data_IF_399818701028
#
_entry.id   IF_399818701028
#
_cell.length_a   1.000
_cell.length_b   1.000
_cell.length_c   1.000
_cell.angle_alpha   90.00
_cell.angle_beta   90.00
_cell.angle_gamma   90.00
#
_symmetry.space_group_name_H-M   'P 1'
#
loop_
_entity.id
_entity.type
_entity.pdbx_description
1 polymer ?
#
# COMPACT_ATOMS: atom_id res chain seq x y z
N UNK A 1 6.29 11.49 25.23
CA UNK A 1 5.22 11.30 24.28
C UNK A 1 6.31 10.09 23.36
N UNK A 2 5.56 8.78 23.64
CA UNK A 2 6.37 7.75 23.06
C UNK A 2 5.65 8.05 21.46
N UNK A 3 6.98 8.27 20.35
CA UNK A 3 6.91 7.88 19.05
C UNK A 3 6.95 5.93 19.02
N UNK A 4 5.70 5.48 19.33
CA UNK A 4 5.94 4.31 18.78
C UNK A 4 5.76 3.59 17.21
N UNK A 5 6.83 3.76 16.79
CA UNK A 5 7.02 4.18 15.60
C UNK A 5 8.04 2.18 15.21
N UNK A 6 6.59 1.49 15.13
CA UNK A 6 6.63 -0.24 14.74
C UNK A 6 6.13 0.55 13.23
N UNK A 7 6.69 0.77 12.05
CA UNK A 7 6.42 0.84 10.96
C UNK A 7 7.07 -0.67 10.77
N UNK A 8 6.24 -2.01 10.53
CA UNK A 8 6.84 -2.95 10.17
C UNK A 8 7.48 -3.02 8.60
N UNK A 9 8.51 -2.40 8.05
CA UNK A 9 9.55 -2.73 7.03
C UNK A 9 8.87 -1.92 6.08
N UNK A 10 8.67 -0.92 5.79
CA UNK A 10 8.04 -0.35 4.46
C UNK A 10 7.46 1.31 4.43
N UNK A 11 8.06 2.16 3.70
CA UNK A 11 8.01 3.36 3.32
C UNK A 11 7.47 4.49 4.54
N UNK A 12 7.65 5.72 4.52
CA UNK A 12 7.83 7.16 4.99
C UNK A 12 6.27 6.76 5.71
N UNK A 13 5.97 7.19 6.84
CA UNK A 13 4.81 7.69 7.55
C UNK A 13 3.83 8.61 5.88
N UNK A 14 4.11 9.57 5.57
CA UNK A 14 3.78 10.33 4.67
C UNK A 14 3.29 9.54 3.18
N UNK A 15 4.03 8.73 2.67
CA UNK A 15 4.02 8.05 1.66
C UNK A 15 2.93 6.84 1.99
N UNK A 16 2.56 6.53 3.04
CA UNK A 16 1.62 5.46 3.62
C UNK A 16 0.25 6.37 3.71
N UNK A 17 0.40 7.08 4.31
CA UNK A 17 -0.77 8.42 4.30
C UNK A 17 -1.28 8.12 3.12
N UNK A 18 -0.73 8.83 1.47
CA UNK A 18 -1.01 9.74 0.93
C UNK A 18 -1.37 7.82 0.00
N UNK A 19 -0.89 6.54 -0.16
CA UNK A 19 -1.68 5.26 -0.65
C UNK A 19 -2.65 4.81 0.07
N UNK A 20 -3.02 5.15 1.09
CA UNK A 20 -3.94 4.25 2.49
C UNK A 20 -5.05 5.34 2.11
N UNK A 21 -5.08 6.85 2.30
CA UNK A 21 -6.30 7.60 3.20
C UNK A 21 -5.88 8.57 2.51
N UNK A 22 -5.00 9.02 1.35
CA UNK A 22 -4.67 9.92 0.60
C UNK A 22 -4.93 10.31 -0.56
N UNK A 23 -5.07 11.40 -1.31
CA UNK A 23 -5.15 11.07 -3.11
C UNK A 23 -4.75 9.84 -3.63
N UNK A 24 -3.19 8.98 -3.25
CA UNK A 24 -2.73 7.89 -3.54
C UNK A 24 -3.91 6.85 -3.84
N UNK A 25 -4.79 6.38 -2.88
CA UNK A 25 -5.86 5.63 -2.85
C UNK A 25 -7.11 5.43 -4.08
N UNK A 26 -7.51 6.84 -4.21
CA UNK A 26 -8.30 6.79 -5.54
C UNK A 26 -7.93 6.39 -6.62
N UNK A 27 -6.49 6.19 -7.00
CA UNK A 27 -6.12 5.53 -7.99
C UNK A 27 -5.64 4.48 -8.23
N UNK A 28 -6.21 3.38 -7.33
CA UNK A 28 -6.15 2.37 -7.10
C UNK A 28 -7.12 1.62 -6.68
N UNK A 29 -7.60 2.05 -5.33
CA UNK A 29 -8.21 1.36 -4.69
C UNK A 29 -9.73 1.15 -5.65
N UNK A 30 -10.12 2.34 -6.65
CA UNK A 30 -11.64 1.59 -7.44
C UNK A 30 -11.12 0.98 -9.03
N UNK A 31 -9.87 0.81 -8.86
CA UNK A 31 -9.72 0.10 -10.41
C UNK A 31 -10.07 -1.62 -9.97
N UNK A 32 -10.76 -1.95 -11.38
CA UNK A 32 -10.90 -3.40 -11.17
C UNK A 32 -10.53 -4.58 -10.98
N UNK A 33 -8.53 -4.24 -10.61
CA UNK A 33 -7.77 -5.09 -10.45
C UNK A 33 -6.95 -4.26 -9.10
N UNK A 34 -6.80 -3.60 -7.73
CA UNK A 34 -6.78 -2.89 -7.27
C UNK A 34 -5.09 -2.74 -6.52
N UNK A 35 -4.81 -4.54 -6.33
CA UNK A 35 -3.48 -4.76 -5.69
C UNK A 35 -2.81 -4.57 -7.33
N UNK A 36 -3.14 -4.89 -8.67
CA UNK A 36 -2.44 -5.07 -9.64
C UNK A 36 -1.77 -3.97 -9.82
N UNK A 37 -3.21 -2.67 -9.70
CA UNK A 37 -2.81 -1.29 -9.82
C UNK A 37 -1.81 -0.83 -8.99
N UNK A 38 -1.95 -0.78 -8.02
CA UNK A 38 -1.20 -0.30 -6.33
C UNK A 38 0.39 -1.29 -7.02
N UNK A 39 0.47 -2.27 -6.96
CA UNK A 39 1.64 -2.72 -7.56
C UNK A 39 2.74 -2.17 -8.50
N UNK A 40 1.52 -1.85 -9.74
CA UNK A 40 2.26 -1.31 -10.72
C UNK A 40 2.67 0.04 -11.17
N UNK A 41 1.95 0.92 -9.76
CA UNK A 41 2.50 2.31 -9.31
C UNK A 41 3.44 2.48 -8.38
N UNK A 42 3.81 1.56 -7.53
CA UNK A 42 4.73 1.37 -6.48
C UNK A 42 6.04 0.68 -7.29
N UNK A 43 5.73 -0.25 -7.88
CA UNK A 43 6.99 -0.44 -8.90
C UNK A 43 7.85 0.33 -9.87
N UNK A 44 7.00 1.84 -10.21
CA UNK A 44 8.01 2.98 -10.53
C UNK A 44 8.74 3.46 -9.69
N UNK A 45 8.41 3.22 -8.34
CA UNK A 45 9.63 3.94 -7.60
C UNK A 45 10.50 3.15 -6.94
N UNK A 46 9.96 1.83 -6.27
CA UNK A 46 10.92 0.88 -5.65
C UNK A 46 11.03 -0.30 -6.59
N UNK A 47 11.97 -1.26 -5.96
CA UNK A 47 12.38 -2.38 -6.27
C UNK A 47 11.26 -3.01 -6.09
N UNK A 48 11.04 -4.50 -7.40
CA UNK A 48 9.77 -5.28 -6.90
C UNK A 48 8.95 -5.62 -5.89
N UNK A 49 10.64 -6.33 -5.13
CA UNK A 49 10.04 -6.95 -4.14
C UNK A 49 9.49 -6.40 -2.91
N UNK A 50 10.08 -5.12 -2.99
CA UNK A 50 9.45 -3.99 -2.07
C UNK A 50 8.56 -3.33 -2.20
N UNK A 51 8.00 -3.47 -3.56
CA UNK A 51 6.31 -2.95 -4.21
C UNK A 51 5.71 -3.94 -3.82
N UNK A 52 5.71 -4.98 -3.80
CA UNK A 52 5.13 -6.18 -3.69
C UNK A 52 4.48 -6.39 -2.21
N UNK A 53 5.50 -6.41 -1.16
CA UNK A 53 4.95 -5.90 0.28
C UNK A 53 4.25 -4.95 0.78
N UNK A 54 4.65 -3.64 0.31
CA UNK A 54 4.40 -2.39 0.22
C UNK A 54 2.15 -2.39 -0.05
N UNK A 55 2.09 -3.28 -1.28
CA UNK A 55 1.01 -3.34 -2.15
C UNK A 55 0.21 -4.19 -1.25
N UNK A 56 1.00 -5.51 -0.46
CA UNK A 56 -0.09 -6.12 0.10
C UNK A 56 -0.08 -5.70 1.44
N UNK A 57 0.52 -5.10 2.25
CA UNK A 57 0.18 -4.28 3.52
C UNK A 57 -0.52 -3.65 3.03
N UNK A 58 -0.24 -2.08 2.25
CA UNK A 58 -1.90 -1.51 1.65
C UNK A 58 -3.24 -1.55 1.30
N UNK A 59 -3.40 -2.32 0.59
CA UNK A 59 -3.91 -3.66 0.64
C UNK A 59 -4.93 -4.13 1.79
N UNK A 60 -4.48 -4.98 2.53
CA UNK A 60 -4.89 -5.35 4.05
C UNK A 60 -5.37 -4.11 4.61
N UNK A 61 -4.37 -2.91 4.72
CA UNK A 61 -5.03 -2.10 5.60
C UNK A 61 -6.25 -1.18 5.03
N UNK A 62 -6.29 -1.10 3.47
CA UNK A 62 -7.03 -0.26 2.96
C UNK A 62 -8.73 -1.11 2.68
N UNK A 63 -8.84 -2.30 2.74
CA UNK A 63 -9.81 -3.69 2.08
C UNK A 63 -10.14 -4.25 3.55
N UNK A 64 -9.18 -4.42 4.83
CA UNK A 64 -9.36 -5.80 5.52
C UNK A 64 -9.20 -7.13 5.41
N UNK A 65 -8.92 -6.93 4.24
CA UNK A 65 -8.75 -8.33 3.77
C UNK A 65 -7.61 -8.46 2.93
N UNK A 66 -6.43 -9.70 2.89
CA UNK A 66 -5.83 -10.19 2.20
C UNK A 66 -6.29 -10.65 0.18
N UNK A 67 -5.30 -10.12 -0.82
CA UNK A 67 -5.35 -10.17 -1.92
C UNK A 67 -5.58 -11.81 -2.70
N UNK A 68 -6.26 -12.39 -1.51
CA UNK A 68 -5.68 -13.98 -1.92
C UNK A 68 -7.52 -14.91 -1.11
N UNK A 69 -8.11 -13.91 -0.53
CA UNK A 69 -9.70 -13.99 -0.26
C UNK A 69 -10.77 -13.89 -0.72
N UNK A 70 -11.23 -14.66 -1.84
CA UNK A 70 -12.73 -14.24 -3.03
C UNK A 70 -13.05 -15.79 -2.34
#
# INVERSE_FOLDING_TARGET
MGLDTSPGVGASTQLNAYWTTGPGLAKWADSPHPWTTLYTELRKYMSDTKARGLTTEYYVRVFGHGPGHH
#
